data_IF_456998838372
#
_entry.id   IF_456998838372
#
_cell.length_a   1.000
_cell.length_b   1.000
_cell.length_c   1.000
_cell.angle_alpha   90.00
_cell.angle_beta   90.00
_cell.angle_gamma   90.00
#
_symmetry.space_group_name_H-M   'P 1'
#
loop_
_entity.id
_entity.type
_entity.pdbx_description
1 polymer ?
#
# COMPACT_ATOMS: atom_id res chain seq x y z
N UNK A 1 -9.57 -32.15 30.80
CA UNK A 1 -9.40 -31.59 29.45
C UNK A 1 -8.77 -32.80 28.66
N UNK A 2 -9.31 -33.55 28.11
CA UNK A 2 -8.64 -34.60 26.97
C UNK A 2 -8.08 -33.69 26.10
N UNK A 3 -6.36 -34.00 25.85
CA UNK A 3 -5.71 -33.72 24.99
C UNK A 3 -6.37 -34.51 23.35
N UNK A 4 -6.84 -34.16 22.75
CA UNK A 4 -7.07 -34.77 21.35
C UNK A 4 -5.92 -35.19 20.71
N UNK A 5 -5.47 -36.57 21.05
CA UNK A 5 -4.50 -37.12 20.31
C UNK A 5 -5.12 -37.65 18.24
N UNK A 6 -4.69 -36.14 18.26
CA UNK A 6 -4.85 -36.37 16.22
C UNK A 6 -3.91 -37.95 15.90
N UNK A 7 -4.78 -38.04 14.94
CA UNK A 7 -3.72 -39.35 14.31
C UNK A 7 -2.87 -38.64 13.55
N UNK A 8 -1.82 -39.02 12.88
CA UNK A 8 -0.92 -38.63 12.38
C UNK A 8 -1.31 -37.94 10.71
N UNK A 9 -2.56 -39.04 10.36
CA UNK A 9 -3.21 -38.59 9.07
C UNK A 9 -4.23 -37.20 9.20
N UNK A 10 -4.80 -37.17 10.93
CA UNK A 10 -5.48 -36.07 10.63
C UNK A 10 -4.43 -34.92 11.03
N UNK A 11 -3.29 -34.67 11.42
CA UNK A 11 -2.40 -33.85 11.38
C UNK A 11 -2.28 -33.29 10.29
N UNK A 12 -1.57 -34.26 9.33
CA UNK A 12 -1.30 -34.07 7.46
C UNK A 12 -2.73 -33.47 6.91
N UNK A 13 -3.87 -33.80 6.99
CA UNK A 13 -5.19 -33.29 7.01
C UNK A 13 -5.37 -31.59 7.01
N UNK A 14 -5.01 -31.11 8.65
CA UNK A 14 -5.15 -30.00 9.02
C UNK A 14 -3.88 -29.46 8.34
N UNK A 15 -2.97 -29.85 8.23
CA UNK A 15 -1.55 -29.16 7.70
C UNK A 15 -1.62 -28.71 6.18
N UNK A 16 -2.33 -29.67 5.67
CA UNK A 16 -2.98 -29.46 4.10
C UNK A 16 -4.10 -28.13 3.68
N UNK A 17 -4.70 -28.56 4.80
CA UNK A 17 -5.52 -27.61 4.94
C UNK A 17 -5.71 -26.06 5.34
N UNK A 18 -4.55 -25.77 6.04
CA UNK A 18 -3.61 -24.52 6.18
C UNK A 18 -2.85 -24.09 5.40
N UNK A 19 -2.14 -24.79 4.67
CA UNK A 19 -1.16 -24.71 3.42
C UNK A 19 -2.18 -24.35 2.25
N UNK A 20 -3.35 -24.71 2.09
CA UNK A 20 -4.36 -23.96 0.98
C UNK A 20 -5.25 -22.84 1.33
N UNK A 21 -5.45 -22.81 2.49
CA UNK A 21 -5.88 -21.81 3.11
C UNK A 21 -4.45 -20.60 2.52
N UNK A 22 -3.73 -20.30 3.16
CA UNK A 22 -2.50 -19.40 3.07
C UNK A 22 -2.56 -19.12 1.85
N UNK A 23 -2.35 -19.75 0.65
CA UNK A 23 -2.28 -19.73 -0.28
C UNK A 23 -3.61 -18.94 -1.10
N UNK A 24 -4.23 -19.18 -0.57
CA UNK A 24 -6.34 -18.47 -1.06
C UNK A 24 -5.75 -16.91 -0.38
N UNK A 25 -5.44 -16.59 0.51
CA UNK A 25 -4.94 -15.41 1.32
C UNK A 25 -4.42 -15.03 0.60
N UNK A 26 -3.23 -15.80 0.20
CA UNK A 26 -1.91 -14.78 -0.64
C UNK A 26 -2.59 -14.50 -1.91
N UNK A 27 -3.05 -14.99 -2.73
CA UNK A 27 -3.76 -14.69 -4.04
C UNK A 27 -4.86 -13.44 -3.79
N UNK A 28 -5.26 -13.77 -2.71
CA UNK A 28 -6.78 -12.48 -2.61
C UNK A 28 -5.91 -11.15 -2.71
N UNK A 29 -4.95 -11.33 -1.87
CA UNK A 29 -3.50 -10.17 -1.09
C UNK A 29 -3.37 -9.54 -2.29
N UNK A 30 -3.12 -10.64 -3.09
CA UNK A 30 -2.03 -9.97 -4.57
C UNK A 30 -3.20 -9.40 -5.67
N UNK A 31 -4.48 -9.75 -5.76
CA UNK A 31 -5.20 -8.82 -6.50
C UNK A 31 -5.83 -7.56 -5.86
N UNK A 32 -6.18 -7.50 -4.55
CA UNK A 32 -6.21 -6.31 -3.27
C UNK A 32 -5.21 -5.73 -4.19
N UNK A 33 -4.25 -5.90 -3.47
CA UNK A 33 -2.58 -5.17 -4.31
C UNK A 33 -2.94 -4.60 -5.39
N UNK A 34 -3.18 -5.53 -6.71
CA UNK A 34 -3.44 -4.81 -8.00
C UNK A 34 -4.59 -3.71 -7.83
N UNK A 35 -5.74 -3.91 -7.37
CA UNK A 35 -7.00 -2.94 -7.19
C UNK A 35 -6.37 -1.60 -6.37
N UNK A 36 -5.74 -1.76 -5.16
CA UNK A 36 -5.05 -0.26 -4.72
C UNK A 36 -4.30 0.43 -5.38
N UNK A 37 -3.38 -0.42 -6.19
CA UNK A 37 -2.68 0.28 -7.20
C UNK A 37 -2.86 0.73 -8.08
N UNK A 38 -4.27 0.23 -8.96
CA UNK A 38 -4.82 0.88 -9.98
C UNK A 38 -5.33 2.52 -9.44
N UNK A 39 -6.14 1.98 -8.42
CA UNK A 39 -6.63 3.23 -7.60
C UNK A 39 -5.68 4.24 -7.17
N UNK A 40 -4.91 4.42 -6.62
CA UNK A 40 -3.80 5.24 -6.44
C UNK A 40 -2.99 5.87 -7.71
N UNK A 41 -2.80 4.96 -8.84
CA UNK A 41 -2.57 5.35 -9.89
C UNK A 41 -3.42 6.66 -10.83
N UNK A 42 -4.87 6.07 -10.86
CA UNK A 42 -6.11 7.02 -11.20
C UNK A 42 -6.19 8.04 -10.55
N UNK A 43 -5.54 8.19 -9.17
CA UNK A 43 -5.69 10.03 -8.09
C UNK A 43 -4.52 10.38 -8.83
N UNK A 44 -3.38 9.89 -9.22
CA UNK A 44 -2.16 10.62 -9.50
C UNK A 44 -3.02 11.55 -10.61
N UNK A 45 -1.81 13.09 -10.81
CA UNK A 45 -2.22 14.13 -11.94
C UNK A 45 -1.49 13.32 -12.90
N UNK A 46 -2.56 13.73 -14.12
CA UNK A 46 -1.86 13.20 -15.49
C UNK A 46 -0.84 13.92 -16.36
N UNK A 47 -0.28 15.05 -16.08
CA UNK A 47 1.21 15.78 -16.07
C UNK A 47 2.22 14.85 -15.86
N UNK A 48 2.02 13.93 -14.66
CA UNK A 48 3.07 13.06 -13.89
C UNK A 48 3.16 11.77 -14.18
N UNK A 49 3.30 11.93 -15.43
CA UNK A 49 3.31 10.16 -15.76
C UNK A 49 4.61 9.15 -15.32
N UNK A 50 5.86 9.47 -14.57
CA UNK A 50 6.98 9.23 -14.66
C UNK A 50 6.19 8.35 -12.66
N UNK A 51 5.53 9.69 -12.55
CA UNK A 51 4.89 9.26 -10.91
C UNK A 51 4.01 8.45 -10.71
N UNK A 52 3.55 8.26 -11.84
CA UNK A 52 1.95 6.50 -12.09
C UNK A 52 2.89 5.67 -12.28
N UNK A 53 4.21 5.56 -13.06
CA UNK A 53 4.97 4.28 -13.18
C UNK A 53 5.59 3.99 -12.24
N UNK A 54 6.03 4.76 -11.57
CA UNK A 54 7.08 4.12 -9.73
C UNK A 54 6.32 3.66 -9.50
N UNK A 55 4.87 3.62 -9.19
CA UNK A 55 3.97 3.08 -8.11
C UNK A 55 4.10 1.31 -8.19
N UNK A 56 4.59 0.83 -7.50
CA UNK A 56 5.46 -0.67 -7.00
C UNK A 56 4.12 -1.54 -5.62
N UNK A 57 3.92 -2.79 -6.10
CA UNK A 57 3.63 -3.60 -4.74
C UNK A 57 5.06 -4.36 -4.60
N UNK A 58 5.39 -4.04 -3.32
CA UNK A 58 6.55 -4.98 -2.64
C UNK A 58 5.88 -6.18 -1.81
N UNK A 59 6.30 -6.78 -1.76
CA UNK A 59 5.92 -8.49 -0.66
C UNK A 59 7.05 -7.79 0.21
N UNK A 60 6.34 -8.14 1.66
CA UNK A 60 7.08 -7.66 2.81
C UNK A 60 7.72 -8.76 3.37
N UNK A 61 9.38 -9.26 3.70
CA UNK A 61 9.95 -10.15 3.55
C UNK A 61 9.38 -10.54 5.34
N UNK A 62 8.56 -9.91 6.00
CA UNK A 62 7.97 -10.56 7.14
C UNK A 62 6.10 -10.33 7.41
N UNK A 63 5.90 -11.45 7.46
CA UNK A 63 4.45 -11.30 7.66
C UNK A 63 3.77 -10.97 8.61
N UNK A 64 2.70 -10.11 8.34
CA UNK A 64 2.03 -9.17 9.48
C UNK A 64 1.47 -10.40 10.18
N UNK A 65 1.32 -10.84 11.86
CA UNK A 65 0.87 -11.39 12.23
C UNK A 65 0.76 -12.77 11.57
N UNK A 66 1.66 -13.19 10.72
CA UNK A 66 1.63 -14.82 10.26
C UNK A 66 0.93 -14.49 9.03
N UNK A 67 0.42 -13.61 8.44
CA UNK A 67 0.15 -13.79 7.15
C UNK A 67 1.03 -12.97 6.19
N UNK A 68 0.25 -13.32 5.09
CA UNK A 68 1.05 -12.80 3.41
C UNK A 68 0.54 -11.20 3.89
N UNK A 69 1.43 -10.35 3.82
CA UNK A 69 1.32 -8.77 3.37
C UNK A 69 1.83 -8.29 2.64
N UNK A 70 1.18 -7.02 2.26
CA UNK A 70 2.10 -5.92 0.83
C UNK A 70 2.02 -4.83 1.04
N UNK A 71 3.00 -4.30 0.74
CA UNK A 71 3.01 -2.65 0.75
C UNK A 71 3.01 -2.01 -0.67
N UNK A 72 2.05 -1.16 -0.77
CA UNK A 72 2.41 -0.37 -2.33
C UNK A 72 3.43 0.94 -1.96
N UNK A 73 4.02 1.30 -2.83
CA UNK A 73 5.24 2.31 -2.22
C UNK A 73 5.35 2.84 -4.01
N UNK A 74 5.75 4.07 -3.59
CA UNK A 74 6.59 4.88 -4.65
C UNK A 74 8.06 5.31 -4.34
N UNK A 75 9.29 5.86 -5.17
CA UNK A 75 10.59 6.01 -4.83
C UNK A 75 10.68 7.33 -5.64
N UNK A 76 9.53 7.62 -6.28
CA UNK A 76 9.54 9.15 -6.83
C UNK A 76 9.42 10.18 -6.22
N UNK A 77 10.46 11.08 -5.86
CA UNK A 77 10.05 12.21 -4.90
C UNK A 77 9.36 13.20 -5.42
N UNK A 78 8.48 13.12 -6.77
CA UNK A 78 7.74 14.20 -6.76
C UNK A 78 6.13 13.30 -5.80
N UNK A 79 6.30 12.49 -5.90
CA UNK A 79 4.91 11.95 -4.65
C UNK A 79 5.06 13.06 -3.51
N UNK A 80 6.78 12.88 -2.89
CA UNK A 80 6.06 13.77 -1.61
C UNK A 80 5.35 14.96 -2.06
N UNK A 81 5.69 15.85 -2.89
CA UNK A 81 4.97 16.82 -3.52
C UNK A 81 3.48 16.51 -4.00
N UNK A 82 3.25 15.55 -4.14
CA UNK A 82 1.93 15.07 -4.64
C UNK A 82 0.76 14.92 -3.57
N UNK A 83 1.64 13.77 -2.53
CA UNK A 83 0.72 13.39 -1.42
C UNK A 83 0.40 14.88 -0.85
N UNK A 84 1.63 15.96 -0.31
CA UNK A 84 0.96 16.94 1.16
C UNK A 84 0.96 18.26 -0.06
N UNK A 85 1.07 18.14 -1.09
CA UNK A 85 0.86 20.06 -1.59
C UNK A 85 2.40 20.78 -1.28
N UNK A 86 2.57 21.74 -2.16
CA UNK A 86 3.26 23.02 -1.09
C UNK A 86 2.35 23.54 -0.28
N UNK A 87 3.32 24.21 0.49
CA UNK A 87 2.25 25.04 1.70
C UNK A 87 2.52 26.41 1.10
N UNK A 88 1.93 27.67 1.33
CA UNK A 88 2.16 28.60 1.18
C UNK A 88 3.59 28.97 2.05
N UNK A 89 4.49 30.26 1.48
CA UNK A 89 5.21 30.25 2.22
C UNK A 89 5.22 31.66 3.39
N UNK A 90 5.68 30.86 4.61
CA UNK A 90 5.85 32.45 5.78
C UNK A 90 5.51 34.04 5.41
N UNK A 91 4.90 34.47 5.67
CA UNK A 91 4.71 35.97 5.74
C UNK A 91 5.65 36.68 5.58
N UNK A 92 7.03 36.48 5.81
CA UNK A 92 8.09 36.85 5.99
C UNK A 92 9.32 36.08 5.10
N UNK A 93 9.16 35.07 4.60
CA UNK A 93 9.78 34.52 3.25
C UNK A 93 10.77 35.12 2.28
N UNK A 94 12.18 35.24 2.36
CA UNK A 94 13.01 36.17 1.36
C UNK A 94 13.49 34.89 0.08
N UNK A 95 12.41 33.81 0.12
CA UNK A 95 12.82 32.81 -0.48
C UNK A 95 13.01 33.41 -1.98
N UNK A 96 14.46 33.27 -2.93
CA UNK A 96 14.60 33.58 -4.21
C UNK A 96 13.49 33.18 -5.13
N UNK A 97 12.56 31.63 -4.70
CA UNK A 97 11.74 30.86 -5.72
C UNK A 97 10.91 31.51 -5.59
N UNK A 98 9.75 32.96 -5.26
CA UNK A 98 8.93 33.78 -5.20
C UNK A 98 7.78 33.63 -4.34
N UNK A 99 6.89 34.05 -4.53
CA UNK A 99 5.39 33.71 -3.79
C UNK A 99 5.20 32.39 -4.26
N UNK A 100 5.64 31.27 -3.51
CA UNK A 100 5.06 30.37 -4.24
C UNK A 100 3.45 30.25 -3.77
N UNK A 101 3.41 29.93 -5.68
CA UNK A 101 1.73 29.33 -5.30
C UNK A 101 1.27 27.97 -4.62
N UNK A 102 0.55 28.00 -4.08
CA UNK A 102 0.41 26.26 -3.16
C UNK A 102 -0.35 25.59 -4.05
N UNK A 103 0.55 24.44 -4.34
CA UNK A 103 0.07 23.30 -4.96
C UNK A 103 -0.69 22.76 -4.25
N UNK A 104 -1.77 22.20 -4.75
CA UNK A 104 -2.80 21.34 -4.07
C UNK A 104 -2.02 20.15 -3.45
N UNK A 105 -2.61 19.19 -2.33
CA UNK A 105 -2.29 18.29 -2.09
C UNK A 105 -3.41 17.46 -2.90
N UNK A 106 -3.07 16.27 -4.13
CA UNK A 106 -3.82 15.27 -4.23
C UNK A 106 -3.83 14.28 -3.36
N UNK A 107 -2.84 13.63 -2.91
CA UNK A 107 -3.05 12.63 -1.43
C UNK A 107 -3.58 11.41 -2.41
N UNK A 108 -3.24 10.51 -2.94
CA UNK A 108 -3.20 9.55 -3.64
C UNK A 108 -3.28 8.42 -2.68
N UNK A 109 -1.92 8.44 -1.91
CA UNK A 109 -1.77 7.41 -1.05
C UNK A 109 -2.85 7.52 0.43
N UNK A 110 -2.80 8.91 0.80
CA UNK A 110 -3.91 9.24 1.60
C UNK A 110 -5.81 8.83 1.41
N UNK A 111 -5.76 9.10 0.30
CA UNK A 111 -7.02 8.43 -0.25
C UNK A 111 -7.38 6.86 -0.53
N UNK A 112 -6.48 6.42 -1.19
CA UNK A 112 -5.96 5.17 -0.84
C UNK A 112 -6.48 4.49 0.40
N UNK A 113 -5.74 5.26 1.74
CA UNK A 113 -5.79 4.32 2.97
C UNK A 113 -7.33 4.96 3.75
N UNK A 114 -8.03 6.06 3.17
CA UNK A 114 -9.60 6.29 3.50
C UNK A 114 -10.48 5.37 2.49
N UNK A 115 -10.07 4.61 1.61
CA UNK A 115 -10.98 3.80 1.23
C UNK A 115 -10.87 2.94 1.57
N UNK A 116 -9.32 1.90 1.89
CA UNK A 116 -9.09 0.25 1.85
C UNK A 116 -8.96 0.48 3.10
N UNK A 117 -8.75 1.51 4.01
CA UNK A 117 -7.93 0.96 5.41
C UNK A 117 -6.56 0.30 5.70
N UNK A 118 -6.65 -0.46 6.48
CA UNK A 118 -5.15 -1.23 6.48
C UNK A 118 -5.41 -2.39 6.49
N UNK A 119 -5.92 -2.78 5.54
CA UNK A 119 -6.77 -3.97 4.69
C UNK A 119 -4.87 -5.12 4.21
N UNK A 120 -4.29 -4.15 3.90
CA UNK A 120 -2.33 -4.98 3.10
C UNK A 120 -1.91 -5.30 4.34
#
# INVERSE_FOLDING_TARGET
MARRISSARDIEMEIRAQVQRDEQLDSANAEKAKEVKAFIQSKVPIDTGGAVASVKIREVRKPRNGLPARTIFSDDPIFHMIEYGTKADPPDSKSPYGPDTPTKAYAPFGQAKARFGDEL
#
